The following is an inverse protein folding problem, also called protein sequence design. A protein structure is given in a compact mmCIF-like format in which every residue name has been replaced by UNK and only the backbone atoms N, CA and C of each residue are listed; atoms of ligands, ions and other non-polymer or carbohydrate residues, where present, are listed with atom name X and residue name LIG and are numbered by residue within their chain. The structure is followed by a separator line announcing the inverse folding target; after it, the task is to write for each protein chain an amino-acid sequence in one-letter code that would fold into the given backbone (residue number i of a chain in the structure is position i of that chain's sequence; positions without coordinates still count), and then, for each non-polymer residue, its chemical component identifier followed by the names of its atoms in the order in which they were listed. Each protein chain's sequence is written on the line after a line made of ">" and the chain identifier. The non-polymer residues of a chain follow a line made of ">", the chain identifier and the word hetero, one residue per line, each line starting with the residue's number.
data_IF_383598850648
#
_entry.id   IF_383598850648
#
_cell.length_a   1.000
_cell.length_b   1.000
_cell.length_c   1.000
_cell.angle_alpha   90.00
_cell.angle_beta   90.00
_cell.angle_gamma   90.00
#
_symmetry.space_group_name_H-M   'P 1'
#
loop_
_entity.id
_entity.type
_entity.pdbx_description
1 polymer ?
#
# COMPACT_ATOMS: atom_id res chain seq x y z
N UNK A 1 13.67 30.80 3.90
CA UNK A 1 13.24 29.88 2.63
C UNK A 1 13.68 28.63 2.28
N UNK A 2 12.94 27.96 1.62
CA UNK A 2 14.00 26.54 1.17
C UNK A 2 12.87 25.86 -0.41
N UNK A 3 13.50 24.73 -0.71
CA UNK A 3 13.15 23.83 -1.63
C UNK A 3 12.96 22.67 -1.39
N UNK A 4 12.06 21.54 -1.40
CA UNK A 4 12.13 20.59 -1.33
C UNK A 4 12.33 19.78 -2.95
N UNK A 5 13.10 18.25 -2.35
CA UNK A 5 13.68 17.72 -2.92
C UNK A 5 12.61 16.92 -3.59
N UNK A 6 11.12 16.89 -3.59
CA UNK A 6 10.36 16.54 -4.18
C UNK A 6 10.28 15.06 -4.74
N UNK A 7 11.01 13.99 -4.11
CA UNK A 7 11.36 12.80 -4.04
C UNK A 7 10.51 12.05 -5.24
N UNK A 8 9.50 11.54 -5.52
CA UNK A 8 9.21 10.71 -6.12
C UNK A 8 8.43 11.38 -7.23
N UNK A 9 8.32 13.18 -6.99
CA UNK A 9 7.98 13.52 -8.16
C UNK A 9 9.16 14.00 -9.41
N UNK A 10 10.29 14.17 -8.71
CA UNK A 10 11.52 14.73 -9.73
C UNK A 10 12.39 13.26 -9.85
N UNK A 11 11.97 12.10 -9.82
CA UNK A 11 12.41 10.64 -10.15
C UNK A 11 11.50 10.78 -11.14
N UNK A 12 10.57 10.47 -11.23
CA UNK A 12 9.77 10.59 -12.90
C UNK A 12 9.68 11.12 -13.42
N UNK A 13 9.80 12.34 -13.25
CA UNK A 13 10.30 13.30 -14.34
C UNK A 13 11.82 12.81 -14.96
N UNK A 14 12.77 12.92 -14.36
CA UNK A 14 13.77 11.96 -14.64
C UNK A 14 13.96 10.91 -15.63
N UNK A 15 12.76 9.77 -14.93
CA UNK A 15 13.05 8.77 -15.77
C UNK A 15 12.36 8.69 -16.92
N UNK A 16 11.04 9.52 -16.96
CA UNK A 16 10.63 10.17 -18.33
C UNK A 16 11.79 10.63 -19.26
N UNK A 17 12.65 11.39 -19.00
CA UNK A 17 13.56 11.62 -19.75
C UNK A 17 14.20 10.78 -20.72
N UNK A 18 14.93 9.81 -19.47
CA UNK A 18 15.47 8.85 -19.94
C UNK A 18 14.86 7.88 -20.88
N UNK A 19 13.11 7.41 -20.76
CA UNK A 19 12.68 6.45 -21.26
C UNK A 19 12.90 7.28 -23.16
N UNK A 20 12.71 8.84 -22.96
CA UNK A 20 12.85 9.48 -24.51
C UNK A 20 14.10 9.01 -24.98
N UNK A 21 15.29 8.93 -24.16
CA UNK A 21 16.55 8.89 -24.48
C UNK A 21 16.76 7.19 -24.59
N UNK A 22 15.81 6.39 -24.78
CA UNK A 22 15.89 5.22 -24.99
C UNK A 22 16.59 4.34 -23.71
N UNK A 23 16.99 4.98 -22.37
CA UNK A 23 17.26 4.34 -21.41
C UNK A 23 15.78 4.11 -19.75
N UNK A 24 16.41 3.31 -18.66
CA UNK A 24 15.48 3.57 -17.36
C UNK A 24 16.63 3.64 -16.42
N UNK A 25 15.93 4.02 -15.92
CA UNK A 25 16.87 3.71 -14.31
C UNK A 25 17.98 2.31 -13.55
N UNK A 26 16.74 1.31 -14.18
CA UNK A 26 17.53 0.21 -14.14
C UNK A 26 18.95 -0.32 -14.71
N UNK A 27 18.95 0.24 -15.90
CA UNK A 27 20.01 -0.05 -17.15
C UNK A 27 21.09 1.07 -16.75
N UNK A 28 20.69 2.24 -16.29
CA UNK A 28 21.93 3.40 -15.97
C UNK A 28 22.60 2.53 -14.15
N UNK A 29 22.12 1.89 -13.38
CA UNK A 29 22.34 1.82 -12.00
C UNK A 29 21.98 3.07 -11.14
N UNK A 30 21.79 2.50 -9.99
CA UNK A 30 21.35 3.82 -9.23
C UNK A 30 22.26 4.70 -9.00
N UNK A 31 23.72 4.58 -8.90
CA UNK A 31 24.53 5.61 -8.54
C UNK A 31 24.32 6.71 -9.79
N UNK A 32 24.54 6.38 -11.36
CA UNK A 32 24.40 7.10 -12.09
C UNK A 32 22.92 7.91 -12.30
N UNK A 33 22.06 6.85 -12.07
CA UNK A 33 20.25 7.60 -12.07
C UNK A 33 20.45 8.75 -11.32
N UNK A 34 21.26 8.46 -9.50
CA UNK A 34 21.03 9.73 -8.78
C UNK A 34 21.99 10.96 -9.06
N UNK A 35 23.25 10.53 -9.97
CA UNK A 35 23.70 12.01 -10.62
C UNK A 35 23.30 12.59 -11.56
N UNK A 36 22.16 11.75 -12.46
CA UNK A 36 21.58 12.34 -13.64
C UNK A 36 20.12 13.39 -12.65
N UNK A 37 19.73 12.94 -11.54
CA UNK A 37 18.62 13.52 -10.80
C UNK A 37 19.35 14.74 -10.15
N UNK A 38 20.66 14.72 -9.35
CA UNK A 38 21.79 15.59 -9.09
C UNK A 38 22.00 17.39 -9.93
N UNK A 39 21.94 16.42 -11.91
CA UNK A 39 22.57 17.18 -12.98
C UNK A 39 21.00 17.84 -13.27
N UNK A 40 19.97 17.41 -13.07
CA UNK A 40 18.72 17.71 -13.47
C UNK A 40 18.31 18.83 -12.07
N UNK A 41 18.62 18.71 -10.91
CA UNK A 41 18.46 19.32 -9.66
C UNK A 41 18.90 20.65 -9.73
N UNK A 42 20.53 20.78 -10.65
CA UNK A 42 21.22 21.75 -10.65
C UNK A 42 20.68 22.96 -11.79
N UNK A 43 20.04 22.18 -13.18
CA UNK A 43 19.60 23.11 -14.16
C UNK A 43 18.38 23.93 -13.40
N UNK A 44 17.45 22.69 -13.06
CA UNK A 44 16.41 23.64 -12.58
C UNK A 44 15.93 23.77 -11.35
N UNK A 45 16.35 23.30 -10.10
CA UNK A 45 16.11 23.37 -8.63
C UNK A 45 15.94 25.20 -8.57
N UNK A 46 17.25 26.08 -8.93
CA UNK A 46 17.22 27.51 -9.08
C UNK A 46 16.04 28.08 -9.51
N UNK A 47 14.93 27.36 -10.76
CA UNK A 47 13.96 28.05 -11.04
C UNK A 47 12.68 28.48 -10.54
N UNK A 48 12.19 27.70 -9.49
CA UNK A 48 11.44 28.68 -8.62
C UNK A 48 11.97 29.48 -7.62
N UNK A 49 12.76 29.49 -7.17
CA UNK A 49 13.51 30.71 -6.53
C UNK A 49 13.80 31.62 -7.20
N UNK A 50 14.04 31.87 -8.40
CA UNK A 50 13.93 33.24 -9.38
C UNK A 50 13.08 33.47 -9.95
N UNK A 51 11.62 32.75 -9.79
CA UNK A 51 10.64 33.25 -9.80
C UNK A 51 9.91 33.80 -9.05
N UNK A 52 9.95 33.40 -7.93
CA UNK A 52 9.62 34.08 -6.90
C UNK A 52 10.31 35.28 -5.90
N UNK A 53 11.72 35.70 -6.00
CA UNK A 53 12.45 36.08 -6.53
C UNK A 53 11.66 37.75 -7.05
N UNK A 54 11.33 36.96 -8.48
CA UNK A 54 10.71 38.03 -9.59
C UNK A 54 9.30 38.46 -8.78
N UNK A 55 8.88 37.42 -7.99
CA UNK A 55 7.34 38.34 -7.97
C UNK A 55 7.46 39.03 -6.69
N UNK A 56 9.07 39.49 -6.00
CA UNK A 56 8.83 40.59 -5.05
C UNK A 56 8.63 39.76 -3.52
N UNK A 57 8.94 38.52 -3.90
CA UNK A 57 8.30 37.73 -2.10
C UNK A 57 9.47 37.90 -1.51
N UNK A 58 9.17 38.63 -0.10
CA UNK A 58 10.01 38.94 0.83
C UNK A 58 10.47 38.06 1.77
N UNK A 59 12.01 36.89 0.99
CA UNK A 59 12.45 36.07 2.05
C UNK A 59 13.51 36.29 2.33
N UNK A 60 14.52 35.77 3.46
CA UNK A 60 15.54 35.67 3.63
C UNK A 60 16.55 34.57 2.46
N UNK A 61 16.59 35.05 1.49
CA UNK A 61 17.27 34.26 0.57
C UNK A 61 18.91 34.03 0.67
N UNK A 62 19.27 34.31 2.06
CA UNK A 62 20.55 34.08 2.64
C UNK A 62 20.71 33.17 3.11
N UNK A 63 19.84 32.47 3.61
CA UNK A 63 19.56 30.94 4.50
C UNK A 63 18.47 30.05 3.75
N UNK A 64 18.39 30.18 2.17
CA UNK A 64 17.60 29.62 1.44
C UNK A 64 18.46 28.11 2.03
N UNK A 65 17.23 26.78 2.58
CA UNK A 65 17.87 25.97 2.30
C UNK A 65 17.35 24.84 1.59
N UNK A 66 17.81 23.52 1.03
CA UNK A 66 17.63 22.24 0.36
C UNK A 66 17.10 21.02 0.85
N UNK A 67 15.73 20.84 1.42
CA UNK A 67 15.67 19.51 2.15
C UNK A 67 16.25 18.07 1.98
N UNK A 68 17.49 18.45 1.21
CA UNK A 68 18.27 17.33 0.97
C UNK A 68 20.01 17.86 1.06
N UNK A 69 20.28 19.00 1.56
CA UNK A 69 21.09 19.28 2.07
C UNK A 69 21.75 18.54 3.24
N UNK A 70 23.37 19.31 3.49
CA UNK A 70 24.16 18.37 4.34
C UNK A 70 23.58 18.53 5.72
N UNK A 71 22.90 19.87 6.05
CA UNK A 71 22.36 19.85 7.38
C UNK A 71 21.22 19.42 7.58
N UNK A 72 20.34 19.74 7.07
CA UNK A 72 18.93 18.68 6.86
C UNK A 72 19.07 17.21 6.84
N UNK A 73 19.91 16.77 5.98
CA UNK A 73 19.81 15.43 6.26
C UNK A 73 20.73 14.65 7.19
N UNK A 74 21.63 15.32 8.23
CA UNK A 74 22.04 15.41 9.39
C UNK A 74 20.44 15.30 10.37
N UNK A 75 19.36 15.65 10.06
CA UNK A 75 18.75 16.18 10.93
C UNK A 75 17.76 15.16 10.75
N UNK A 76 17.57 14.72 9.44
CA UNK A 76 16.14 13.94 9.26
C UNK A 76 16.68 12.27 9.76
N UNK A 77 18.34 12.21 9.59
CA UNK A 77 18.53 10.81 9.85
C UNK A 77 18.53 11.31 11.75
N UNK A 78 19.28 12.07 12.45
CA UNK A 78 18.67 11.75 14.31
C UNK A 78 17.27 11.81 14.56
N UNK A 79 16.72 12.75 13.49
CA UNK A 79 14.79 12.00 14.17
C UNK A 79 14.92 10.56 13.60
N UNK A 80 14.94 10.03 13.10
CA UNK A 80 14.57 8.94 12.62
C UNK A 80 15.02 8.02 14.02
N UNK A 81 16.49 7.82 14.07
CA UNK A 81 17.27 7.10 14.78
C UNK A 81 16.52 7.55 16.15
N UNK A 82 16.07 8.82 16.36
CA UNK A 82 15.04 8.77 17.80
C UNK A 82 14.03 8.61 17.94
N UNK A 83 13.29 8.53 17.20
CA UNK A 83 11.99 8.04 16.98
C UNK A 83 11.98 6.86 17.39
N UNK A 84 12.99 5.93 16.18
CA UNK A 84 12.70 4.65 16.67
C UNK A 84 13.43 3.91 17.98
N UNK A 85 14.51 4.92 18.56
CA UNK A 85 14.92 4.71 19.66
C UNK A 85 13.48 4.18 21.01
N UNK A 86 12.42 5.82 20.67
CA UNK A 86 11.68 5.87 21.45
C UNK A 86 10.47 4.90 21.27
N UNK A 87 10.87 3.59 20.22
CA UNK A 87 9.57 2.68 20.04
C UNK A 87 8.53 3.13 18.83
N UNK A 88 8.76 4.67 18.87
CA UNK A 88 7.59 5.60 17.77
C UNK A 88 7.73 4.97 15.96
N UNK A 89 8.78 4.84 15.81
CA UNK A 89 9.23 3.90 14.29
C UNK A 89 9.29 2.69 14.04
N UNK A 90 9.08 1.85 13.79
CA UNK A 90 8.58 0.37 13.45
C UNK A 90 8.51 -0.13 12.07
N UNK A 91 9.58 -1.60 12.13
CA UNK A 91 8.77 -1.69 10.70
C UNK A 91 7.72 -3.24 11.24
N UNK A 92 6.83 -3.50 9.76
CA UNK A 92 6.16 -4.43 9.63
C UNK A 92 4.90 -4.26 8.51
N UNK A 93 4.52 -5.30 8.47
CA UNK A 93 3.84 -5.74 7.13
C UNK A 93 2.34 -5.37 7.31
N UNK A 94 1.89 -4.45 6.52
CA UNK A 94 0.58 -3.82 6.78
C UNK A 94 -0.26 -3.39 5.40
N UNK A 95 -1.25 -3.70 4.74
CA UNK A 95 -1.65 -3.15 4.04
C UNK A 95 -1.77 -1.82 3.73
N UNK A 96 -1.06 -1.87 2.21
CA UNK A 96 -0.37 -0.32 2.08
C UNK A 96 -1.15 -0.14 0.60
N UNK A 97 -1.22 1.78 0.52
CA UNK A 97 -1.62 2.02 -0.89
C UNK A 97 -0.26 1.79 -2.13
N UNK A 98 -0.58 0.47 -2.83
CA UNK A 98 0.42 0.88 -3.86
C UNK A 98 0.37 1.26 -5.17
N UNK A 99 1.52 2.38 -5.88
CA UNK A 99 1.49 2.05 -7.26
C UNK A 99 1.96 1.09 -8.01
N UNK A 100 1.61 0.59 -8.83
CA UNK A 100 2.17 -0.83 -9.62
C UNK A 100 3.16 -0.60 -11.08
N UNK A 101 3.29 0.97 -11.55
CA UNK A 101 3.57 2.01 -12.37
C UNK A 101 4.56 2.21 -11.73
N UNK A 102 4.92 3.11 -10.32
CA UNK A 102 5.77 3.73 -9.79
C UNK A 102 6.63 2.56 -8.84
N UNK A 103 6.07 1.93 -8.54
CA UNK A 103 6.35 0.65 -7.62
C UNK A 103 6.81 1.05 -6.16
N UNK A 104 6.29 1.86 -5.83
CA UNK A 104 6.42 2.44 -4.59
C UNK A 104 5.13 2.54 -3.73
N UNK A 105 5.24 2.34 -2.61
CA UNK A 105 3.51 2.61 -1.49
C UNK A 105 3.76 3.93 -1.14
N UNK A 106 2.65 4.61 -1.17
CA UNK A 106 1.97 5.87 -1.28
C UNK A 106 1.28 6.16 0.01
N UNK A 107 1.20 7.39 0.55
CA UNK A 107 0.09 8.14 1.75
C UNK A 107 -0.94 8.39 0.92
N UNK A 108 -1.82 8.07 2.07
CA UNK A 108 -3.57 8.68 1.67
C UNK A 108 -3.72 10.09 1.18
N UNK A 109 -2.94 10.96 1.36
CA UNK A 109 -2.51 12.24 0.83
C UNK A 109 -2.22 12.32 -0.85
N UNK A 110 -1.55 11.25 -0.97
CA UNK A 110 -0.57 10.84 -2.16
C UNK A 110 -1.78 9.89 -3.33
N UNK A 111 -2.94 9.67 -2.76
CA UNK A 111 -3.75 9.60 -3.85
C UNK A 111 -5.13 9.95 -3.80
N UNK A 112 -5.26 10.47 -5.17
CA UNK A 112 -6.54 11.02 -5.84
C UNK A 112 -7.27 10.43 -6.05
N UNK A 113 -9.30 10.80 -5.85
CA UNK A 113 -9.97 10.07 -5.82
C UNK A 113 -10.43 10.36 -7.00
N UNK A 114 -11.24 9.41 -8.01
CA UNK A 114 -11.69 9.87 -9.24
C UNK A 114 -13.20 9.64 -9.11
N UNK A 115 -14.47 9.48 -9.48
CA UNK A 115 -15.60 8.81 -9.51
C UNK A 115 -15.53 8.53 -11.17
N UNK A 116 -15.90 6.99 -11.34
CA UNK A 116 -16.02 6.33 -12.72
C UNK A 116 -17.50 5.30 -12.51
N UNK A 117 -18.01 4.97 -13.45
CA UNK A 117 -19.22 4.40 -13.71
C UNK A 117 -18.08 3.01 -13.87
N UNK A 118 -18.52 1.81 -12.71
CA UNK A 118 -17.67 0.72 -12.84
C UNK A 118 -19.05 -0.05 -12.69
N UNK A 119 -19.05 -2.09 -12.30
CA UNK A 119 -19.87 -2.56 -12.39
C UNK A 119 -19.80 -3.07 -10.78
N UNK A 120 -21.26 -3.53 -10.42
CA UNK A 120 -21.38 -4.25 -9.25
C UNK A 120 -22.28 -5.67 -9.11
N UNK A 121 -20.58 -7.02 -9.06
CA UNK A 121 -21.04 -8.13 -8.94
C UNK A 121 -21.66 -8.54 -8.25
N UNK A 122 -22.60 -9.67 -8.47
CA UNK A 122 -23.34 -9.87 -7.02
C UNK A 122 -23.33 -11.42 -8.07
N UNK A 123 -22.17 -11.93 -6.80
CA UNK A 123 -21.82 -13.96 -6.57
C UNK A 123 -22.58 -14.59 -6.07
N UNK A 124 -22.82 -15.98 -6.08
CA UNK A 124 -22.84 -16.86 -5.33
C UNK A 124 -22.27 -17.71 -4.50
N UNK A 125 -22.39 -17.57 -2.99
CA UNK A 125 -21.49 -18.24 -2.57
C UNK A 125 -21.98 -19.68 -1.97
N UNK A 126 -22.34 -20.62 -2.48
CA UNK A 126 -22.97 -21.57 -1.78
C UNK A 126 -22.28 -22.16 -0.33
N UNK A 127 -23.42 -22.37 0.46
CA UNK A 127 -23.20 -23.43 1.45
C UNK A 127 -22.49 -24.95 1.18
N UNK A 128 -21.58 -25.43 2.42
CA UNK A 128 -20.58 -26.59 2.17
C UNK A 128 -21.64 -27.26 2.49
N UNK A 129 -22.54 -27.36 3.57
CA UNK A 129 -23.43 -28.44 3.86
C UNK A 129 -24.65 -28.74 2.96
N UNK A 130 -25.12 -27.82 2.54
CA UNK A 130 -26.20 -27.35 1.70
C UNK A 130 -26.36 -26.60 0.28
N UNK A 131 -25.72 -27.33 -0.58
CA UNK A 131 -25.48 -25.83 -2.03
C UNK A 131 -26.73 -25.46 -2.56
N UNK A 132 -27.75 -25.99 -1.86
CA UNK A 132 -29.22 -25.19 -2.39
C UNK A 132 -29.47 -23.80 -1.73
N UNK A 133 -28.59 -23.23 -0.61
CA UNK A 133 -28.61 -22.52 0.37
C UNK A 133 -27.26 -21.36 -0.09
N UNK A 134 -27.48 -20.33 -0.72
CA UNK A 134 -26.53 -19.77 -1.15
C UNK A 134 -26.59 -18.11 -0.24
N UNK A 135 -25.27 -17.57 -0.25
CA UNK A 135 -25.29 -16.75 -0.07
C UNK A 135 -24.61 -15.74 -1.24
N UNK A 136 -25.34 -14.27 -1.50
CA UNK A 136 -24.79 -13.69 -2.33
C UNK A 136 -24.01 -12.37 -2.07
N UNK A 137 -22.91 -12.76 -2.89
CA UNK A 137 -22.28 -11.60 -1.82
C UNK A 137 -21.73 -10.37 -2.66
N UNK A 138 -21.96 -9.02 -3.10
CA UNK A 138 -21.93 -8.05 -3.81
C UNK A 138 -20.23 -7.35 -3.72
N UNK A 139 -19.59 -7.35 -5.13
CA UNK A 139 -18.13 -6.52 -5.04
C UNK A 139 -18.13 -6.01 -6.56
N UNK A 140 -17.40 -4.73 -6.38
CA UNK A 140 -16.88 -4.39 -6.94
C UNK A 140 -15.47 -4.78 -8.41
N UNK A 141 -15.33 -5.66 -7.76
CA UNK A 141 -13.50 -6.30 -7.75
C UNK A 141 -13.60 -7.89 -7.65
N UNK A 142 -14.56 -8.61 -9.16
CA UNK A 142 -14.56 -10.09 -8.82
C UNK A 142 -13.48 -10.73 -8.92
N UNK A 143 -12.32 -10.33 -9.46
CA UNK A 143 -10.84 -11.06 -9.13
C UNK A 143 -10.48 -10.59 -8.05
N UNK A 144 -10.49 -10.20 -7.02
CA UNK A 144 -10.39 -10.22 -5.26
C UNK A 144 -10.72 -11.84 -4.66
N UNK A 145 -12.04 -12.14 -5.43
CA UNK A 145 -12.45 -13.04 -4.98
C UNK A 145 -11.71 -14.19 -4.45
N UNK A 146 -10.58 -14.62 -5.50
CA UNK A 146 -9.57 -15.50 -5.03
C UNK A 146 -8.94 -15.62 -3.58
N UNK A 147 -8.66 -14.02 -3.23
CA UNK A 147 -8.12 -14.38 -2.01
C UNK A 147 -9.15 -13.91 -0.64
N UNK A 148 -10.70 -14.88 -1.11
CA UNK A 148 -11.38 -14.13 -0.18
C UNK A 148 -11.21 -15.48 0.61
N UNK A 149 -11.44 -14.76 2.79
CA UNK A 149 -10.75 -15.75 3.24
C UNK A 149 -12.23 -15.81 4.25
N UNK A 150 -13.39 -15.22 4.68
CA UNK A 150 -14.46 -15.16 5.00
C UNK A 150 -15.66 -14.68 4.21
N UNK A 151 -16.56 -14.67 4.53
CA UNK A 151 -18.07 -14.06 4.27
C UNK A 151 -18.22 -13.27 6.01
N UNK A 152 -18.69 -12.04 5.83
CA UNK A 152 -18.92 -11.18 7.31
C UNK A 152 -20.30 -11.42 6.54
N UNK A 153 -21.49 -10.96 7.94
CA UNK A 153 -22.75 -11.00 8.23
C UNK A 153 -23.19 -10.33 9.26
N UNK A 154 -24.24 -9.49 9.53
CA UNK A 154 -24.23 -8.96 10.91
C UNK A 154 -25.01 -9.68 11.61
N UNK A 155 -24.30 -9.92 12.95
CA UNK A 155 -24.97 -10.87 13.96
C UNK A 155 -26.40 -10.98 14.36
N UNK A 156 -27.04 -9.47 13.93
CA UNK A 156 -28.39 -9.58 14.20
C UNK A 156 -29.36 -9.91 13.09
N UNK A 157 -29.20 -9.81 11.64
CA UNK A 157 -29.60 -9.91 10.76
C UNK A 157 -30.71 -11.52 10.52
N UNK A 158 -31.44 -11.26 10.50
CA UNK A 158 -32.75 -12.45 10.87
C UNK A 158 -31.97 -13.55 9.16
N UNK A 159 -31.46 -13.17 8.64
CA UNK A 159 -31.71 -13.56 7.34
C UNK A 159 -30.40 -14.63 7.70
N UNK A 160 -29.20 -14.38 7.97
CA UNK A 160 -28.01 -14.62 8.29
C UNK A 160 -27.63 -15.18 9.45
N UNK A 161 -27.90 -14.53 10.68
CA UNK A 161 -27.34 -15.02 12.08
C UNK A 161 -27.13 -16.72 12.45
N UNK A 162 -27.91 -17.54 11.56
CA UNK A 162 -28.25 -19.02 11.69
C UNK A 162 -27.14 -19.62 10.94
N UNK A 163 -26.16 -18.99 10.28
CA UNK A 163 -25.29 -19.27 9.15
C UNK A 163 -23.98 -18.74 9.89
N UNK A 164 -24.06 -18.23 10.78
CA UNK A 164 -22.43 -17.53 11.38
C UNK A 164 -21.97 -19.12 11.78
N UNK A 165 -20.67 -19.34 11.67
CA UNK A 165 -19.70 -20.03 11.69
C UNK A 165 -20.18 -21.58 11.02
N UNK A 166 -20.72 -21.62 10.52
CA UNK A 166 -21.13 -22.44 8.99
C UNK A 166 -19.87 -22.30 7.57
N UNK A 167 -19.86 -22.73 6.78
CA UNK A 167 -18.93 -22.36 5.64
C UNK A 167 -19.52 -22.46 4.79
N UNK A 168 -18.86 -21.82 3.51
CA UNK A 168 -19.91 -21.38 1.80
C UNK A 168 -18.02 -22.14 1.11
N UNK A 169 -18.52 -22.69 -0.01
CA UNK A 169 -17.95 -22.64 -0.79
C UNK A 169 -17.65 -21.62 -1.74
N UNK A 170 -16.06 -21.43 -2.08
CA UNK A 170 -15.99 -20.28 -2.65
C UNK A 170 -15.82 -20.74 -4.12
N UNK A 171 -16.06 -20.14 -5.29
CA UNK A 171 -16.38 -20.34 -6.66
C UNK A 171 -15.19 -20.44 -7.19
N UNK A 172 -15.35 -21.30 -8.19
CA UNK A 172 -13.51 -21.43 -8.74
C UNK A 172 -12.52 -21.43 -8.29
N UNK A 173 -12.47 -22.34 -6.75
CA UNK A 173 -11.53 -22.50 -5.88
C UNK A 173 -11.78 -24.34 -5.59
N UNK A 174 -10.98 -24.81 -4.88
CA UNK A 174 -11.34 -25.85 -4.07
C UNK A 174 -11.50 -25.92 -2.84
N UNK A 175 -11.61 -24.44 -2.10
CA UNK A 175 -11.25 -24.02 -1.16
C UNK A 175 -13.21 -23.66 -0.24
N UNK A 176 -13.30 -24.28 0.80
CA UNK A 176 -14.15 -23.57 2.14
C UNK A 176 -13.96 -22.24 2.49
N UNK A 177 -14.55 -21.28 2.96
CA UNK A 177 -14.81 -19.93 4.01
C UNK A 177 -15.65 -19.97 4.80
N UNK A 178 -15.10 -19.32 6.12
CA UNK A 178 -16.16 -19.52 7.53
C UNK A 178 -16.87 -18.21 7.00
N UNK A 179 -18.12 -18.17 7.35
CA UNK A 179 -19.33 -17.46 7.96
C UNK A 179 -19.24 -16.52 9.37
N UNK A 180 -18.77 -15.17 9.34
CA UNK A 180 -18.25 -14.68 10.38
C UNK A 180 -19.38 -13.51 10.63
N UNK A 181 -19.75 -13.22 11.60
CA UNK A 181 -20.52 -12.02 12.56
C UNK A 181 -19.95 -10.93 13.00
N UNK A 182 -20.06 -9.79 11.80
CA UNK A 182 -19.69 -8.51 12.17
C UNK A 182 -19.96 -7.76 11.89
N UNK A 183 -20.52 -6.84 12.81
CA UNK A 183 -21.18 -5.58 12.73
C UNK A 183 -20.68 -3.99 12.34
N UNK A 184 -19.11 -4.04 12.79
CA UNK A 184 -18.49 -3.07 12.49
C UNK A 184 -18.27 -3.07 10.87
N UNK A 185 -18.03 -4.00 10.18
CA UNK A 185 -18.01 -4.25 8.39
C UNK A 185 -19.24 -3.90 7.57
N UNK A 186 -20.32 -5.28 8.62
CA UNK A 186 -21.56 -5.05 8.04
C UNK A 186 -22.73 -4.42 8.19
N UNK A 187 -23.43 -3.52 7.04
CA UNK A 187 -24.54 -2.79 7.14
C UNK A 187 -25.68 -3.64 6.77
N UNK A 188 -26.43 -4.11 8.03
CA UNK A 188 -27.75 -4.99 7.44
C UNK A 188 -28.66 -4.54 5.76
N UNK A 189 -28.79 -2.77 6.02
CA UNK A 189 -29.81 -2.17 4.92
C UNK A 189 -29.05 -2.14 3.70
N UNK A 190 -27.38 -2.36 3.70
CA UNK A 190 -27.14 -2.02 2.52
C UNK A 190 -26.86 -2.89 2.01
N UNK A 191 -27.33 -3.58 0.32
CA UNK A 191 -26.82 -4.23 -0.54
C UNK A 191 -27.29 -5.56 0.00
N UNK A 192 -26.72 -6.89 -0.05
CA UNK A 192 -27.09 -8.02 0.48
C UNK A 192 -27.17 -8.50 1.48
N UNK A 193 -26.05 -7.83 2.47
CA UNK A 193 -26.23 -7.89 4.31
C UNK A 193 -25.09 -9.30 4.11
N UNK A 194 -24.50 -9.59 3.00
CA UNK A 194 -23.05 -10.24 2.96
C UNK A 194 -22.18 -9.68 2.01
N UNK A 195 -20.98 -9.62 2.56
CA UNK A 195 -19.49 -9.16 2.64
C UNK A 195 -18.81 -10.00 2.35
N UNK A 196 -17.77 -9.97 1.61
CA UNK A 196 -16.83 -11.08 1.00
C UNK A 196 -16.05 -10.37 1.90
N UNK A 197 -15.02 -10.66 2.45
CA UNK A 197 -13.69 -10.63 3.66
C UNK A 197 -12.35 -10.71 2.56
N UNK A 198 -11.79 -9.90 1.99
CA UNK A 198 -10.66 -10.27 1.45
C UNK A 198 -9.09 -9.38 1.89
N UNK A 199 -8.53 -9.85 2.87
CA UNK A 199 -8.01 -9.21 4.04
C UNK A 199 -6.67 -8.72 3.46
N UNK A 200 -6.20 -9.15 2.22
CA UNK A 200 -4.70 -8.89 1.35
C UNK A 200 -4.85 -7.76 0.18
N UNK A 201 -6.33 -7.07 0.15
CA UNK A 201 -6.52 -6.38 -0.76
C UNK A 201 -7.84 -5.27 -0.74
N UNK A 202 -8.47 -5.19 0.38
CA UNK A 202 -9.14 -4.41 1.16
C UNK A 202 -8.83 -3.97 2.25
N UNK A 203 -9.06 -2.68 2.71
CA UNK A 203 -8.36 -1.95 4.09
C UNK A 203 -9.58 -2.10 4.88
N UNK A 204 -10.65 -2.03 4.17
CA UNK A 204 -11.86 -2.61 5.32
C UNK A 204 -11.65 -4.34 6.06
N UNK A 205 -11.68 -4.77 4.99
CA UNK A 205 -11.44 -6.57 5.07
C UNK A 205 -10.28 -7.01 5.79
N UNK A 206 -9.21 -5.73 5.69
CA UNK A 206 -7.88 -6.32 6.90
C UNK A 206 -7.97 -5.80 8.12
N UNK A 207 -8.86 -5.07 8.16
CA UNK A 207 -9.20 -4.70 9.80
C UNK A 207 -10.24 -5.83 10.10
N UNK A 208 -11.33 -5.88 9.79
CA UNK A 208 -12.10 -7.41 9.71
C UNK A 208 -11.05 -8.57 9.77
N UNK A 209 -10.25 -8.98 9.14
CA UNK A 209 -9.31 -9.96 9.19
C UNK A 209 -8.30 -10.06 10.42
N UNK A 210 -7.80 -9.28 11.26
CA UNK A 210 -7.45 -9.11 11.83
C UNK A 210 -8.02 -9.05 13.21
N UNK A 211 -9.56 -8.64 13.45
CA UNK A 211 -10.18 -8.72 14.48
C UNK A 211 -11.02 -10.44 14.39
N UNK A 212 -10.96 -10.98 13.21
CA UNK A 212 -11.41 -12.53 13.26
C UNK A 212 -9.92 -13.28 13.05
N UNK A 213 -9.02 -13.08 13.02
CA UNK A 213 -7.72 -13.64 13.09
C UNK A 213 -7.96 -14.45 11.95
N UNK A 214 -7.98 -14.42 10.36
CA UNK A 214 -8.09 -14.51 9.37
C UNK A 214 -6.87 -14.32 8.42
N UNK A 215 -6.95 -15.31 7.61
CA UNK A 215 -5.58 -15.63 6.66
C UNK A 215 -5.46 -14.47 5.94
N UNK A 216 -4.26 -13.84 5.08
CA UNK A 216 -4.34 -13.02 4.45
C UNK A 216 -3.62 -13.97 3.05
N UNK A 217 -4.44 -13.72 1.81
CA UNK A 217 -4.07 -14.27 0.82
C UNK A 217 -3.36 -13.39 -0.51
N UNK A 218 -2.74 -12.72 -0.79
CA UNK A 218 -2.20 -12.16 -1.89
C UNK A 218 -2.28 -12.71 -3.05
N UNK A 219 -2.94 -12.15 -4.06
CA UNK A 219 -3.85 -12.21 -5.25
C UNK A 219 -2.66 -11.10 -5.97
N UNK A 220 -2.22 -11.05 -6.48
CA UNK A 220 -1.59 -9.55 -7.12
C UNK A 220 -0.18 -9.45 -6.86
N UNK A 221 0.91 -9.39 -8.13
CA UNK A 221 2.19 -9.08 -7.32
C UNK A 221 2.47 -7.42 -7.58
N UNK A 222 3.55 -7.24 -7.49
CA UNK A 222 3.97 -5.45 -7.36
C UNK A 222 3.88 -4.98 -8.51
N UNK A 223 3.28 -5.68 -9.82
CA UNK A 223 3.16 -4.48 -10.95
C UNK A 223 1.61 -4.77 -11.24
N UNK A 224 0.44 -5.04 -9.91
CA UNK A 224 -0.87 -5.36 -10.02
C UNK A 224 -0.87 -6.27 -10.91
N UNK A 225 -0.37 -7.89 -11.11
CA UNK A 225 -0.61 -8.38 -12.11
C UNK A 225 -1.24 -9.46 -11.41
N UNK A 226 -1.97 -10.42 -11.61
CA UNK A 226 -2.24 -11.95 -11.06
C UNK A 226 -1.16 -12.79 -11.16
N UNK A 227 -0.76 -13.02 -9.81
CA UNK A 227 0.25 -13.81 -8.92
C UNK A 227 0.13 -14.98 -9.37
N UNK A 228 0.36 -15.86 -10.35
CA UNK A 228 0.68 -17.26 -10.90
C UNK A 228 0.77 -18.23 -8.94
N UNK A 229 1.64 -17.82 -8.70
CA UNK A 229 2.13 -19.06 -7.05
C UNK A 229 1.18 -18.70 -5.90
N UNK A 230 0.36 -16.65 -5.83
CA UNK A 230 -0.95 -16.59 -5.19
C UNK A 230 -1.91 -16.96 -5.44
N UNK A 231 -2.45 -17.11 -6.77
CA UNK A 231 -3.81 -18.12 -7.00
C UNK A 231 -3.75 -19.34 -7.00
N UNK A 232 -2.45 -20.31 -6.77
CA UNK A 232 -2.10 -21.47 -6.18
C UNK A 232 -2.23 -22.13 -5.25
N UNK A 233 -2.06 -20.76 -4.14
CA UNK A 233 -1.26 -21.16 -2.80
C UNK A 233 -3.54 -20.48 -2.66
N UNK A 234 -3.98 -20.01 -3.59
CA UNK A 234 -5.13 -19.84 -2.67
C UNK A 234 -6.06 -20.53 -3.49
N UNK A 235 -5.74 -21.84 -4.36
CA UNK A 235 -7.04 -23.07 -4.55
C UNK A 235 -7.23 -23.15 -5.62
N UNK A 236 -6.48 -21.97 -6.16
CA UNK A 236 -7.67 -21.64 -7.65
C UNK A 236 -8.03 -22.87 -8.43
N UNK A 237 -8.99 -23.24 -9.50
CA UNK A 237 -8.83 -24.19 -10.30
C UNK A 237 -7.74 -23.97 -11.53
N UNK A 238 -6.40 -24.93 -11.85
CA UNK A 238 -5.56 -25.27 -13.02
C UNK A 238 -6.21 -23.91 -14.60
N UNK A 239 -7.19 -24.39 -15.06
CA UNK A 239 -7.69 -23.84 -16.22
C UNK A 239 -7.92 -22.42 -16.00
N UNK A 240 -8.39 -21.58 -14.96
CA UNK A 240 -8.47 -20.61 -14.32
C UNK A 240 -7.17 -20.01 -14.27
N UNK A 241 -6.21 -20.54 -13.99
CA UNK A 241 -4.72 -20.02 -13.59
C UNK A 241 -4.15 -19.55 -14.57
N UNK A 242 -4.17 -20.56 -15.57
CA UNK A 242 -3.91 -20.30 -17.07
C UNK A 242 -4.40 -19.49 -18.08
N UNK A 243 -5.47 -19.55 -17.40
CA UNK A 243 -6.03 -18.08 -18.45
C UNK A 243 -6.10 -16.67 -17.83
N UNK A 244 -5.94 -16.47 -16.72
CA UNK A 244 -5.97 -15.15 -15.71
C UNK A 244 -4.55 -14.97 -15.25
N UNK A 245 -3.58 -15.74 -15.01
CA UNK A 245 -2.03 -15.59 -14.62
C UNK A 245 -1.41 -14.37 -15.30
N UNK A 246 -0.45 -13.71 -14.65
CA UNK A 246 0.31 -12.73 -15.48
C UNK A 246 -0.61 -11.63 -16.44
N UNK A 247 -1.99 -11.60 -16.13
CA UNK A 247 -2.86 -10.65 -16.42
C UNK A 247 -3.02 -9.26 -15.85
N UNK A 248 -2.88 -8.13 -16.06
CA UNK A 248 -3.31 -6.92 -15.33
C UNK A 248 -4.39 -6.90 -15.03
N UNK A 249 -5.18 -6.57 -13.73
CA UNK A 249 -6.67 -6.81 -13.12
C UNK A 249 -7.93 -6.55 -14.00
N UNK A 250 -7.29 -5.36 -14.99
CA UNK A 250 -8.62 -4.82 -15.81
C UNK A 250 -8.62 -6.13 -17.14
N UNK A 251 -7.75 -6.53 -17.42
CA UNK A 251 -7.58 -7.68 -18.70
C UNK A 251 -8.12 -9.18 -18.00
N UNK A 252 -7.86 -9.46 -17.02
CA UNK A 252 -8.51 -10.46 -16.18
C UNK A 252 -9.93 -10.54 -15.44
N UNK A 253 -10.35 -9.44 -15.24
CA UNK A 253 -11.80 -8.92 -14.79
C UNK A 253 -12.61 -9.88 -16.01
N UNK A 254 -12.90 -9.21 -17.06
CA UNK A 254 -13.67 -9.66 -18.15
C UNK A 254 -13.80 -11.01 -18.51
N UNK A 255 -12.49 -11.89 -18.34
CA UNK A 255 -12.62 -13.56 -18.35
C UNK A 255 -13.17 -14.17 -16.91
N UNK A 256 -12.94 -13.58 -15.97
CA UNK A 256 -13.21 -14.08 -14.61
C UNK A 256 -14.88 -13.37 -14.56
N UNK A 257 -15.79 -12.55 -15.06
CA UNK A 257 -16.98 -12.50 -15.14
C UNK A 257 -17.51 -13.40 -16.28
N UNK A 258 -16.97 -13.39 -17.60
CA UNK A 258 -17.29 -14.73 -18.44
C UNK A 258 -17.37 -15.97 -17.71
N UNK A 259 -16.24 -16.57 -17.03
CA UNK A 259 -16.37 -17.99 -16.21
C UNK A 259 -17.32 -18.12 -15.18
N UNK A 260 -17.83 -17.12 -14.37
CA UNK A 260 -18.96 -16.80 -13.66
C UNK A 260 -20.11 -17.02 -13.93
N UNK A 261 -20.10 -16.67 -15.08
CA UNK A 261 -21.89 -16.36 -16.33
C UNK A 261 -21.84 -17.66 -16.52
N UNK A 262 -20.51 -18.28 -16.98
CA UNK A 262 -20.99 -19.96 -17.77
C UNK A 262 -21.26 -21.15 -16.85
N UNK A 263 -21.42 -20.55 -15.39
CA UNK A 263 -20.90 -21.55 -14.51
C UNK A 263 -22.52 -21.32 -13.84
N UNK A 264 -22.70 -20.39 -14.05
CA UNK A 264 -24.15 -19.95 -13.12
C UNK A 264 -23.57 -19.22 -11.63
N UNK A 265 -22.77 -18.61 -11.69
CA UNK A 265 -21.99 -17.93 -9.86
C UNK A 265 -22.98 -16.76 -10.28
N UNK A 266 -22.38 -16.08 -10.96
CA UNK A 266 -23.27 -14.50 -11.00
C UNK A 266 -24.85 -14.62 -11.16
N UNK A 267 -25.02 -13.97 -10.41
CA UNK A 267 -26.69 -13.50 -10.00
C UNK A 267 -27.15 -12.14 -10.67
N UNK A 268 -26.00 -11.01 -10.82
CA UNK A 268 -26.20 -10.20 -11.92
C UNK A 268 -24.93 -8.81 -11.59
N UNK A 269 -25.66 -8.00 -12.44
CA UNK A 269 -24.12 -6.98 -13.06
C UNK A 269 -24.87 -5.51 -13.08
N UNK A 270 -24.79 -5.26 -11.80
CA UNK A 270 -25.08 -3.59 -12.03
C UNK A 270 -23.89 -2.63 -12.44
N UNK A 271 -24.61 -1.21 -13.07
CA UNK A 271 -23.66 -0.18 -13.01
C UNK A 271 -23.80 0.51 -11.67
N UNK A 272 -22.55 0.42 -11.54
CA UNK A 272 -22.32 1.04 -10.34
C UNK A 272 -21.57 2.59 -10.18
N UNK A 273 -22.06 3.57 -9.57
CA UNK A 273 -20.76 4.14 -9.25
C UNK A 273 -19.37 4.56 -7.97
N UNK A 274 -18.84 4.67 -8.24
CA UNK A 274 -17.75 4.30 -7.47
C UNK A 274 -16.59 4.96 -7.38
N UNK A 275 -15.75 5.36 -6.45
CA UNK A 275 -14.29 6.27 -6.48
C UNK A 275 -13.47 5.45 -6.22
N UNK A 276 -12.43 5.33 -7.48
CA UNK A 276 -11.34 4.73 -7.72
C UNK A 276 -10.32 5.88 -7.44
N UNK A 277 -9.01 5.17 -6.34
CA UNK A 277 -7.63 5.57 -6.00
C UNK A 277 -6.97 5.72 -6.87
N UNK A 278 -5.94 7.15 -7.25
CA UNK A 278 -5.06 6.48 -8.04
C UNK A 278 -4.41 7.53 -7.62
N UNK A 279 -2.55 7.06 -8.20
CA UNK A 279 -1.40 8.02 -7.93
C UNK A 279 -1.35 9.41 -8.21
N UNK A 280 -1.59 10.53 -7.61
CA UNK A 280 -1.87 11.52 -7.68
C UNK A 280 -0.84 12.14 -8.64
N UNK A 281 0.73 11.37 -9.49
CA UNK A 281 1.50 11.53 -10.08
C UNK A 281 1.58 11.02 -11.43
N UNK A 282 1.10 10.09 -11.65
CA UNK A 282 1.25 8.95 -12.98
C UNK A 282 -0.44 8.44 -13.39
N UNK A 283 -1.03 8.79 -12.35
CA UNK A 283 -2.48 8.42 -12.84
C UNK A 283 -2.98 7.31 -12.58
N UNK A 284 -1.98 6.56 -12.75
CA UNK A 284 -2.32 4.80 -12.31
C UNK A 284 -3.34 4.65 -11.54
N UNK A 285 -4.14 3.94 -11.64
CA UNK A 285 -4.70 3.13 -10.03
C UNK A 285 -3.90 2.65 -9.35
N UNK A 286 -4.04 3.10 -8.24
CA UNK A 286 -3.72 2.50 -6.98
C UNK A 286 -4.03 1.22 -6.65
N UNK A 287 -3.30 0.41 -6.19
CA UNK A 287 -4.09 -1.04 -5.49
C UNK A 287 -3.78 -1.11 -3.58
N UNK A 288 -4.64 -1.58 -2.89
CA UNK A 288 -4.17 -2.51 -1.87
C UNK A 288 -3.15 -3.34 -2.40
N UNK A 289 -2.36 -3.20 -1.09
CA UNK A 289 -0.88 -4.44 -0.87
C UNK A 289 -0.09 -4.67 -0.06
N UNK A 290 -0.21 -6.36 0.39
CA UNK A 290 0.72 -6.54 1.67
C UNK A 290 2.42 -5.94 1.35
N UNK A 291 2.86 -5.31 2.31
CA UNK A 291 4.21 -5.25 2.17
C UNK A 291 4.51 -4.73 3.16
N UNK A 292 6.17 -5.49 4.03
CA UNK A 292 6.63 -5.03 4.79
C UNK A 292 7.10 -3.08 4.58
N UNK A 293 6.96 -2.41 5.65
CA UNK A 293 7.27 -1.33 5.55
C UNK A 293 7.44 -0.31 6.60
N UNK A 294 8.18 1.22 6.77
CA UNK A 294 8.40 1.74 8.07
C UNK A 294 7.39 2.75 8.14
N UNK A 295 7.22 2.25 9.83
CA UNK A 295 5.42 3.55 10.02
C UNK A 295 6.04 3.94 10.92
N UNK A 296 5.27 5.66 11.57
CA UNK A 296 4.94 6.09 12.96
C UNK A 296 4.03 5.70 13.22
N UNK A 297 4.29 5.47 14.49
CA UNK A 297 3.03 5.27 15.56
C UNK A 297 2.64 6.71 15.74
N UNK A 298 1.51 7.24 14.92
CA UNK A 298 0.81 8.50 15.07
C UNK A 298 -0.20 8.53 16.27
N UNK A 299 -1.05 7.83 16.51
CA UNK A 299 -1.93 7.27 18.28
C UNK A 299 -1.09 8.09 19.15
N UNK A 300 0.04 7.43 19.70
CA UNK A 300 0.42 8.42 20.93
C UNK A 300 1.18 10.02 20.87
N UNK A 301 0.94 10.17 19.46
CA UNK A 301 1.25 11.65 18.82
C UNK A 301 0.42 12.31 19.01
N UNK A 302 -1.15 11.78 18.38
CA UNK A 302 -2.29 12.50 18.12
C UNK A 302 -2.90 12.96 19.62
N UNK A 303 -3.07 12.13 20.36
CA UNK A 303 -2.96 11.85 21.28
C UNK A 303 -3.47 13.17 22.30
N UNK A 304 -1.84 13.62 22.94
CA UNK A 304 -1.49 15.11 23.45
C UNK A 304 -2.09 16.51 22.63
N UNK A 305 -1.83 16.23 21.39
CA UNK A 305 -2.74 17.30 20.36
C UNK A 305 -3.80 17.96 20.18
N UNK A 306 -4.34 16.33 20.18
CA UNK A 306 -5.72 16.39 20.66
C UNK A 306 -6.29 17.48 22.07
N UNK A 307 -5.82 16.46 22.59
CA UNK A 307 -5.79 17.24 24.17
C UNK A 307 -5.42 18.61 24.22
N UNK A 308 -4.67 19.11 23.36
CA UNK A 308 -4.50 20.88 23.28
C UNK A 308 -5.28 21.38 22.87
N UNK A 309 -6.24 21.01 22.02
CA UNK A 309 -7.17 22.08 21.26
C UNK A 309 -8.30 21.62 22.21
N UNK A 310 -8.74 20.35 22.70
CA UNK A 310 -9.83 20.52 23.77
C UNK A 310 -9.84 21.31 24.85
N UNK A 311 -8.78 21.41 25.53
CA UNK A 311 -8.72 22.08 26.86
C UNK A 311 -7.88 23.69 26.62
N UNK A 312 -8.11 23.85 25.13
CA UNK A 312 -8.17 25.06 24.68
C UNK A 312 -6.64 26.04 24.66
N UNK A 313 -5.68 25.22 25.45
CA UNK A 313 -4.32 25.75 24.59
C UNK A 313 -3.86 25.78 23.07
N UNK A 314 -4.58 25.18 22.31
CA UNK A 314 -4.68 25.68 21.26
C UNK A 314 -5.63 25.61 20.20
N UNK A 315 -5.88 26.71 19.92
CA UNK A 315 -7.22 27.70 19.36
C UNK A 315 -7.22 27.08 17.75
N UNK A 316 -7.90 26.79 17.39
CA UNK A 316 -8.21 26.96 16.48
C UNK A 316 -9.00 28.42 14.96
N UNK A 317 -8.59 28.79 14.52
CA UNK A 317 -9.49 30.02 14.30
C UNK A 317 -9.41 30.16 12.18
N UNK A 318 -10.93 29.97 11.70
CA UNK A 318 -11.65 29.99 12.36
C UNK A 318 -12.63 29.12 13.23
N UNK A 319 -13.13 28.88 14.05
CA UNK A 319 -13.53 27.73 15.54
C UNK A 319 -14.19 26.46 14.13
N UNK A 320 -15.02 26.99 13.63
CA UNK A 320 -15.39 25.71 12.69
C UNK A 320 -14.92 24.91 12.14
N UNK A 321 -13.80 25.37 11.87
CA UNK A 321 -12.14 24.04 11.72
C UNK A 321 -12.08 23.19 12.15
N UNK A 322 -12.47 23.57 13.60
CA UNK A 322 -11.96 22.60 15.04
C UNK A 322 -12.48 21.10 15.13
N UNK A 323 -13.58 21.01 14.57
CA UNK A 323 -14.27 19.92 14.29
C UNK A 323 -13.44 18.27 13.30
N UNK A 324 -13.39 19.87 12.21
CA UNK A 324 -12.17 19.14 10.79
C UNK A 324 -11.03 18.69 11.47
N UNK A 325 -9.99 19.51 12.04
CA UNK A 325 -9.15 18.99 12.51
C UNK A 325 -9.50 17.65 13.86
N UNK A 326 -10.00 17.65 14.68
CA UNK A 326 -10.62 16.90 15.48
C UNK A 326 -11.07 15.46 14.97
N UNK A 327 -11.91 15.07 14.09
CA UNK A 327 -11.71 14.07 13.00
C UNK A 327 -10.79 14.15 12.15
N UNK A 328 -9.89 14.69 11.86
CA UNK A 328 -8.81 13.79 10.94
C UNK A 328 -7.89 13.30 12.05
N UNK A 329 -7.21 14.35 13.48
CA UNK A 329 -6.65 13.82 14.24
C UNK A 329 -7.28 12.31 15.34
N UNK A 330 -8.30 11.65 15.21
CA UNK A 330 -8.64 11.06 16.21
C UNK A 330 -9.04 9.81 15.10
N UNK A 331 -8.91 9.74 13.90
CA UNK A 331 -8.73 8.98 12.96
C UNK A 331 -7.64 9.00 12.08
N UNK A 332 -6.95 9.31 12.69
CA UNK A 332 -5.79 9.39 11.72
C UNK A 332 -4.53 7.85 12.00
N UNK A 333 -4.24 7.22 10.88
CA UNK A 333 -3.54 5.53 11.18
C UNK A 333 -1.84 5.74 10.98
N UNK A 334 -1.25 4.91 11.57
CA UNK A 334 0.04 4.94 11.16
C UNK A 334 0.72 4.94 10.04
N UNK A 335 1.56 6.13 10.17
CA UNK A 335 2.07 6.46 8.78
C UNK A 335 3.06 6.01 7.85
N UNK A 336 3.14 5.23 6.90
CA UNK A 336 3.69 4.90 6.33
C UNK A 336 4.77 5.90 5.73
N UNK A 337 5.82 6.08 6.11
CA UNK A 337 7.01 6.52 5.63
C UNK A 337 8.34 6.37 4.89
N UNK A 338 8.20 4.67 4.21
CA UNK A 338 8.74 4.14 3.30
C UNK A 338 8.90 4.47 1.90
N UNK A 339 9.48 4.74 0.93
CA UNK A 339 9.58 4.56 -0.62
C UNK A 339 10.53 3.85 -1.18
N UNK A 340 10.25 2.82 -2.07
CA UNK A 340 10.72 2.46 -3.22
C UNK A 340 11.69 3.16 -3.72
N UNK A 341 11.65 4.58 -3.95
CA UNK A 341 12.11 5.78 -4.49
C UNK A 341 14.16 5.36 -4.27
N UNK A 342 14.96 5.72 -5.27
CA UNK A 342 15.89 5.95 -5.23
C UNK A 342 16.31 7.19 -4.84
N UNK A 343 16.05 8.37 -5.39
CA UNK A 343 16.05 9.84 -5.23
C UNK A 343 15.54 10.32 -3.70
N UNK A 344 16.05 10.43 -2.39
CA UNK A 344 15.45 11.29 -1.27
C UNK A 344 16.69 10.59 -0.17
N UNK A 345 15.99 10.51 1.50
CA UNK A 345 16.68 10.34 2.35
C UNK A 345 16.65 8.95 2.22
N UNK A 346 17.90 8.05 2.84
CA UNK A 346 17.92 6.80 2.93
C UNK A 346 17.62 6.29 4.34
N UNK A 347 16.42 5.61 4.50
CA UNK A 347 16.35 4.74 5.98
C UNK A 347 17.56 4.05 6.37
N UNK A 348 18.15 4.95 7.94
CA UNK A 348 19.05 4.32 8.23
C UNK A 348 18.95 2.82 9.07
N UNK A 349 18.87 1.98 8.24
CA UNK A 349 18.54 0.79 8.98
C UNK A 349 19.58 -0.45 8.10
N UNK A 350 19.80 -0.84 8.96
CA UNK A 350 21.19 -2.38 8.08
C UNK A 350 20.81 -3.74 8.82
N UNK A 351 20.90 -4.93 7.99
CA UNK A 351 20.77 -5.82 8.47
C UNK A 351 21.68 -7.27 8.39
N UNK A 352 21.82 -7.73 9.54
CA UNK A 352 22.97 -8.67 9.23
C UNK A 352 22.74 -10.10 8.63
N UNK A 353 23.40 -10.17 8.01
CA UNK A 353 23.18 -11.70 7.03
C UNK A 353 22.80 -12.89 7.97
N UNK A 354 23.67 -12.63 8.50
CA UNK A 354 23.43 -14.03 9.74
C UNK A 354 22.44 -14.18 10.50
N UNK A 355 21.99 -13.17 11.23
CA UNK A 355 21.66 -12.69 12.19
C UNK A 355 19.86 -13.13 11.64
N UNK A 356 19.64 -12.81 10.12
CA UNK A 356 18.64 -12.75 9.39
C UNK A 356 18.26 -13.64 8.65
N UNK A 357 19.36 -14.67 8.30
CA UNK A 357 19.41 -15.81 7.53
C UNK A 357 17.95 -16.65 7.40
N UNK A 358 18.11 -16.41 6.12
CA UNK A 358 16.49 -17.25 5.58
C UNK A 358 15.43 -15.91 4.91
N UNK A 359 15.54 -14.63 5.79
CA UNK A 359 14.68 -13.65 5.66
C UNK A 359 15.29 -13.23 4.61
N UNK A 360 15.97 -12.48 4.22
CA UNK A 360 16.54 -12.38 2.85
C UNK A 360 15.64 -13.06 1.20
N UNK A 361 15.69 -12.43 0.31
CA UNK A 361 15.03 -13.11 -1.43
C UNK A 361 15.57 -12.21 -1.70
N UNK A 362 16.94 -13.03 -2.43
CA UNK A 362 17.53 -12.42 -3.19
C UNK A 362 16.55 -12.08 -4.60
N UNK A 363 16.30 -11.15 -5.11
CA UNK A 363 15.67 -10.89 -6.71
C UNK A 363 16.42 -10.22 -7.65
N UNK A 364 16.65 -11.52 -8.58
CA UNK A 364 17.58 -10.98 -9.66
C UNK A 364 16.99 -10.49 -10.59
N UNK A 365 17.04 -9.13 -10.77
CA UNK A 365 16.89 -8.29 -11.85
C UNK A 365 17.53 -8.94 -13.23
N UNK A 366 16.25 -9.07 -14.31
CA UNK A 366 16.68 -9.19 -15.84
C UNK A 366 17.17 -8.14 -16.11
N UNK A 367 18.26 -7.83 -16.46
CA UNK A 367 18.86 -6.88 -17.20
C UNK A 367 20.65 -7.18 -17.54
N UNK A 368 20.99 -5.89 -18.21
CA UNK A 368 22.79 -6.64 -19.05
C UNK A 368 23.28 -7.41 -17.44
N UNK A 369 24.07 -8.46 -17.44
CA UNK A 369 24.80 -8.95 -16.85
C UNK A 369 25.34 -7.87 -15.73
N UNK A 370 26.55 -6.93 -16.67
CA UNK A 370 27.39 -5.87 -16.07
C UNK A 370 26.76 -4.71 -15.55
N UNK A 371 25.39 -4.42 -15.07
CA UNK A 371 24.75 -3.15 -14.39
C UNK A 371 23.77 -4.22 -13.09
N UNK A 372 23.22 -5.35 -13.51
CA UNK A 372 22.78 -6.12 -12.46
C UNK A 372 22.47 -5.90 -11.04
N UNK A 373 21.97 -5.05 -10.89
CA UNK A 373 21.94 -5.02 -9.23
C UNK A 373 20.62 -5.88 -8.67
N UNK A 374 21.85 -6.22 -7.76
CA UNK A 374 21.07 -7.40 -6.81
C UNK A 374 19.95 -6.66 -5.94
N UNK A 375 18.46 -6.90 -5.95
CA UNK A 375 17.81 -6.18 -4.95
C UNK A 375 17.22 -7.28 -4.27
N UNK A 376 17.79 -6.87 -2.82
CA UNK A 376 17.04 -7.79 -1.07
C UNK A 376 15.93 -7.49 -1.60
N UNK A 377 14.67 -8.05 -1.06
CA UNK A 377 13.67 -8.34 -0.44
C UNK A 377 13.82 -8.73 1.04
N UNK A 378 13.42 -7.67 1.92
CA UNK A 378 13.71 -7.88 2.91
C UNK A 378 12.29 -8.44 3.82
N UNK A 379 12.74 -9.79 4.33
CA UNK A 379 10.83 -10.10 4.94
C UNK A 379 10.36 -9.75 5.85
N UNK A 380 9.61 -10.09 6.64
CA UNK A 380 8.74 -9.60 7.41
C UNK A 380 9.38 -10.59 8.56
N UNK A 381 9.75 -10.08 10.02
CA UNK A 381 10.92 -10.42 10.91
C UNK A 381 12.47 -10.32 10.99
N UNK A 382 12.85 -9.82 10.08
CA UNK A 382 13.97 -9.31 9.83
C UNK A 382 14.45 -8.55 10.90
N UNK A 383 15.39 -8.53 11.78
CA UNK A 383 15.70 -7.46 12.96
C UNK A 383 16.70 -6.05 12.22
N UNK A 384 16.46 -5.45 12.04
CA UNK A 384 16.82 -4.01 11.77
C UNK A 384 18.11 -3.37 12.80
N UNK A 385 18.79 -3.08 12.28
CA UNK A 385 20.07 -2.79 12.99
C UNK A 385 19.82 -0.96 12.70
N UNK A 386 19.22 -0.10 13.59
CA UNK A 386 19.34 1.29 13.17
C UNK A 386 20.31 2.14 13.75
N UNK A 387 21.14 3.07 12.72
CA UNK A 387 21.97 3.80 13.70
C UNK A 387 22.16 5.14 12.71
N UNK A 388 23.30 5.82 13.56
CA UNK A 388 23.41 7.29 12.67
C UNK A 388 24.55 6.90 11.72
N UNK A 389 25.45 5.89 12.02
CA UNK A 389 26.46 5.60 11.23
C UNK A 389 26.34 4.09 10.62
N UNK A 390 26.72 3.31 9.18
CA UNK A 390 26.56 2.47 8.99
C UNK A 390 27.62 1.65 10.09
N UNK A 391 26.93 0.37 10.76
CA UNK A 391 27.87 -0.46 11.66
C UNK A 391 28.94 -1.78 10.82
N UNK A 392 29.77 -1.48 11.96
CA UNK A 392 31.19 -2.10 11.19
C UNK A 392 30.99 -3.60 11.42
N UNK A 393 30.27 -3.78 12.02
CA UNK A 393 30.41 -5.31 12.98
C UNK A 393 28.05 -5.49 13.02
N UNK A 394 28.33 -6.34 13.10
CA UNK A 394 27.23 -6.70 14.01
C UNK A 394 27.00 -6.83 15.69
N UNK A 395 26.26 -6.10 16.52
CA UNK A 395 26.23 -6.09 17.74
C UNK A 395 25.96 -7.28 18.72
N UNK A 396 24.86 -7.90 17.53
CA UNK A 396 24.29 -9.49 18.15
C UNK A 396 25.33 -10.41 17.83
N UNK A 397 26.25 -10.90 16.81
CA UNK A 397 26.67 -12.11 16.38
C UNK A 397 28.52 -11.44 15.70
N UNK A 398 27.93 -10.43 16.10
CA UNK A 398 30.02 -9.60 15.36
C UNK A 398 30.35 -9.93 14.04
N UNK A 399 29.70 -10.42 13.36
CA UNK A 399 30.43 -11.00 12.17
C UNK A 399 30.55 -8.93 11.50
N UNK A 400 31.64 -9.17 10.73
CA UNK A 400 31.58 -8.30 9.66
C UNK A 400 31.11 -7.63 8.53
N UNK A 401 30.97 -6.65 8.28
CA UNK A 401 29.88 -6.73 6.84
C UNK A 401 30.88 -7.27 5.60
#
# INVERSE_FOLDING_TARGET
>A
PGTDHAGIATQNVVEKQLMAEGASRESLGRERFIERVWQWKTSFGNTIVNQQKQLGESCDWDRLRFTMDEGLSKAVLEVFVRLYEDGLIYRGERLINWCPRCLTALSDIEVEHEDIKGKLYSIKYPLEQDPTIRLTVATTRPETMFGDTAVAVHPEDPRYNRLIGQRVRLPLTNRTIPIVGDAILVDREFGTGAVKITPAHDFNDFEAGERHKLPRLPILDHQALLDRAGLQAAGVEPAIIDAVATLPVMKARPKIEQVLIDRGWLSNVDDHKMAIGKCYRCKTVVEPYLSPQWFVKIKPLAEPAIKAVEDGRIRIIPEGWTNNYLGWMRDIKDWCISRQIWWGHQIPAWYCENCNAGLFVKKMRIGDPATAHIAFTILQGAKPLVARTAPTHCPDCHETK
#
